data_IF_622765694971
#
_entry.id   IF_622765694971
#
_cell.length_a   1.000
_cell.length_b   1.000
_cell.length_c   1.000
_cell.angle_alpha   90.00
_cell.angle_beta   90.00
_cell.angle_gamma   90.00
#
_symmetry.space_group_name_H-M   'P 1'
#
loop_
_entity.id
_entity.type
_entity.pdbx_description
1 polymer ?
#
# COMPACT_ATOMS: atom_id res chain seq x y z
N UNK A 1 -3.31 -14.89 -17.23
CA UNK A 1 -3.93 -13.63 -17.39
C UNK A 1 -5.65 -13.99 -16.64
N UNK A 2 -6.11 -13.64 -15.87
CA UNK A 2 -7.33 -13.84 -14.98
C UNK A 2 -8.32 -12.76 -15.51
N UNK A 3 -9.08 -12.53 -16.32
CA UNK A 3 -9.66 -11.53 -16.72
C UNK A 3 -10.94 -10.83 -15.45
N UNK A 4 -11.31 -12.22 -14.28
CA UNK A 4 -12.12 -11.82 -13.75
C UNK A 4 -11.55 -10.94 -12.67
N UNK A 5 -10.15 -10.61 -12.26
CA UNK A 5 -9.71 -9.51 -11.48
C UNK A 5 -10.51 -8.27 -12.41
N UNK A 6 -10.63 -7.81 -13.38
CA UNK A 6 -10.84 -6.39 -13.97
C UNK A 6 -12.31 -6.18 -13.66
N UNK A 7 -12.85 -7.11 -12.89
CA UNK A 7 -14.73 -7.06 -12.89
C UNK A 7 -15.08 -7.26 -11.44
N UNK A 8 -13.69 -7.36 -10.67
CA UNK A 8 -14.25 -7.39 -9.14
C UNK A 8 -14.75 -6.50 -8.77
N UNK A 9 -15.95 -6.52 -7.86
CA UNK A 9 -17.14 -5.07 -7.28
C UNK A 9 -17.07 -5.67 -5.84
N UNK A 10 -16.96 -7.24 -5.61
CA UNK A 10 -17.63 -7.54 -4.03
C UNK A 10 -16.72 -8.33 -3.61
N UNK A 11 -16.84 -8.82 -2.37
CA UNK A 11 -16.06 -10.00 -1.81
C UNK A 11 -16.02 -10.73 -1.97
N UNK A 12 -16.98 -11.51 -2.82
CA UNK A 12 -17.49 -13.17 -2.94
C UNK A 12 -16.89 -12.86 -4.30
N UNK A 13 -16.68 -12.23 -5.46
CA UNK A 13 -15.45 -11.77 -6.28
C UNK A 13 -14.29 -12.31 -6.11
N UNK A 14 -13.42 -11.42 -4.70
CA UNK A 14 -11.96 -11.55 -4.33
C UNK A 14 -12.07 -13.06 -3.66
N UNK A 15 -13.14 -13.90 -3.10
CA UNK A 15 -13.00 -15.06 -2.60
C UNK A 15 -13.01 -15.74 -3.70
N UNK A 16 -13.71 -16.02 -4.44
CA UNK A 16 -13.58 -17.24 -5.50
C UNK A 16 -12.27 -16.84 -6.77
N UNK A 17 -12.04 -15.69 -6.71
CA UNK A 17 -10.31 -15.61 -7.34
C UNK A 17 -9.51 -16.33 -6.22
N UNK A 18 -9.39 -15.80 -5.09
CA UNK A 18 -8.53 -16.56 -4.10
C UNK A 18 -8.51 -17.76 -3.65
N UNK A 19 -9.54 -18.63 -3.75
CA UNK A 19 -9.80 -20.01 -3.49
C UNK A 19 -9.54 -20.95 -4.80
N UNK A 20 -9.70 -20.20 -6.33
CA UNK A 20 -8.87 -20.66 -7.20
C UNK A 20 -7.51 -20.97 -8.17
N UNK A 21 -6.66 -19.05 -7.51
CA UNK A 21 -5.32 -18.95 -8.19
C UNK A 21 -4.73 -18.29 -6.74
N UNK A 22 -5.09 -18.16 -5.69
CA UNK A 22 -4.38 -17.29 -4.57
C UNK A 22 -3.20 -17.85 -4.19
N UNK A 23 -2.04 -17.78 -3.91
CA UNK A 23 -0.60 -17.89 -3.89
C UNK A 23 -0.33 -17.97 -2.85
N UNK A 24 -0.29 -18.70 -1.61
CA UNK A 24 0.00 -18.86 -0.02
C UNK A 24 1.72 -17.76 -0.02
N UNK A 25 1.89 -17.27 0.96
CA UNK A 25 3.23 -16.26 1.28
C UNK A 25 4.51 -17.22 1.04
N UNK A 26 4.14 -18.67 1.78
CA UNK A 26 5.31 -19.61 1.25
C UNK A 26 5.78 -19.52 -0.12
N UNK A 27 5.24 -19.70 -0.90
CA UNK A 27 5.24 -19.87 -2.53
C UNK A 27 5.68 -18.66 -2.92
N UNK A 28 6.28 -17.70 -2.34
CA UNK A 28 7.03 -16.60 -2.94
C UNK A 28 8.64 -16.72 -2.53
N UNK A 29 9.42 -16.64 -3.35
CA UNK A 29 11.02 -16.63 -2.78
C UNK A 29 11.79 -15.88 -3.93
N UNK A 30 12.70 -15.52 -3.03
CA UNK A 30 14.11 -14.69 -3.99
C UNK A 30 14.31 -15.76 -5.61
N UNK A 31 14.23 -14.82 -6.83
CA UNK A 31 14.27 -15.82 -8.10
C UNK A 31 13.39 -15.53 -8.87
N UNK A 32 11.86 -15.70 -7.96
CA UNK A 32 10.69 -15.45 -8.96
C UNK A 32 10.12 -14.20 -9.12
N UNK A 33 9.13 -14.38 -10.74
CA UNK A 33 9.05 -13.29 -11.41
C UNK A 33 7.55 -13.28 -11.25
N UNK A 34 7.34 -12.31 -10.88
CA UNK A 34 5.75 -11.73 -10.69
C UNK A 34 5.41 -11.22 -11.49
N UNK A 35 4.02 -11.54 -12.37
CA UNK A 35 3.19 -11.08 -13.46
C UNK A 35 1.90 -10.50 -12.95
N UNK A 36 2.16 -9.10 -13.20
CA UNK A 36 1.13 -7.53 -12.67
C UNK A 36 -0.04 -7.98 -14.00
N UNK A 37 -0.93 -8.10 -13.43
CA UNK A 37 -2.51 -7.62 -13.78
C UNK A 37 -3.47 -6.88 -12.85
N UNK A 38 -3.96 -6.20 -13.30
CA UNK A 38 -4.54 -5.41 -12.84
C UNK A 38 -5.39 -4.35 -13.42
N UNK A 39 -6.14 -3.61 -12.92
CA UNK A 39 -7.34 -2.34 -13.25
C UNK A 39 -5.98 -1.33 -14.00
N UNK A 40 -5.36 -0.94 -13.50
CA UNK A 40 -4.00 0.01 -13.72
C UNK A 40 -2.94 -0.31 -14.24
N UNK A 41 -2.55 -1.50 -14.39
CA UNK A 41 -1.27 -1.88 -14.85
C UNK A 41 -1.53 -3.63 -15.67
N UNK A 42 -1.49 -3.62 -16.68
CA UNK A 42 -0.99 -4.97 -17.94
C UNK A 42 0.62 -5.29 -18.33
N UNK A 43 0.72 -6.48 -18.10
CA UNK A 43 1.96 -7.09 -19.04
C UNK A 43 3.28 -6.30 -18.79
N UNK A 44 2.97 -5.47 -17.38
CA UNK A 44 4.10 -5.36 -16.41
C UNK A 44 4.97 -6.53 -15.72
N UNK A 45 6.04 -6.93 -15.29
CA UNK A 45 6.35 -8.17 -14.52
C UNK A 45 8.01 -7.51 -13.51
N UNK A 46 8.08 -8.14 -12.42
CA UNK A 46 9.22 -8.01 -11.64
C UNK A 46 9.50 -8.89 -11.16
N UNK A 47 11.05 -9.03 -10.66
CA UNK A 47 11.43 -10.58 -10.47
C UNK A 47 11.72 -10.25 -8.44
N UNK A 48 11.89 -11.13 -7.60
CA UNK A 48 12.20 -10.85 -6.44
C UNK A 48 13.66 -10.83 -5.68
N UNK A 49 14.57 -9.90 -5.67
CA UNK A 49 15.52 -9.76 -5.81
C UNK A 49 15.91 -11.13 -4.30
N UNK A 50 15.12 -10.88 -2.79
CA UNK A 50 15.31 -11.27 -1.78
C UNK A 50 13.51 -12.14 -1.57
N UNK A 51 13.91 -12.62 -0.34
CA UNK A 51 12.87 -13.57 -0.12
C UNK A 51 11.65 -12.34 0.69
N UNK A 52 10.20 -12.30 0.81
CA UNK A 52 9.51 -11.53 0.89
C UNK A 52 9.59 -11.59 2.84
N UNK A 53 9.40 -9.97 2.75
CA UNK A 53 9.75 -9.68 4.46
C UNK A 53 11.03 -9.20 4.76
N UNK A 54 11.83 -9.87 4.03
CA UNK A 54 12.98 -10.34 4.45
C UNK A 54 14.04 -8.83 3.96
N UNK A 55 15.69 -8.39 4.52
CA UNK A 55 16.13 -7.10 4.25
C UNK A 55 15.58 -5.95 4.05
N UNK A 56 14.81 -5.62 4.73
CA UNK A 56 14.28 -3.96 5.32
C UNK A 56 15.46 -3.20 5.47
N UNK A 57 15.56 -2.29 4.27
CA UNK A 57 16.48 -0.78 4.71
C UNK A 57 15.60 -0.17 5.95
N UNK A 58 14.24 -0.39 5.88
CA UNK A 58 13.85 0.79 6.81
C UNK A 58 12.82 -0.34 7.71
N UNK A 59 12.40 -0.14 8.62
CA UNK A 59 11.38 -0.37 10.40
C UNK A 59 9.96 0.22 10.23
N UNK A 60 9.46 -0.65 8.89
CA UNK A 60 8.15 -0.22 9.37
C UNK A 60 6.76 -0.46 10.11
N UNK A 61 6.34 -0.07 10.97
CA UNK A 61 5.47 -0.26 11.47
C UNK A 61 4.53 -1.77 11.98
N UNK A 62 3.32 -1.72 10.76
CA UNK A 62 3.30 -2.98 9.97
C UNK A 62 3.53 -3.13 8.61
N UNK A 63 3.65 -4.64 8.85
CA UNK A 63 3.64 -5.19 6.94
C UNK A 63 2.36 -4.60 5.91
N UNK A 64 2.54 -4.96 4.50
CA UNK A 64 1.93 -4.63 3.76
C UNK A 64 0.30 -5.28 4.34
N UNK A 65 0.51 -6.83 4.27
CA UNK A 65 -1.01 -7.58 4.65
C UNK A 65 -1.54 -6.81 6.78
N UNK A 66 -0.73 -6.37 7.25
CA UNK A 66 -1.28 -6.36 8.42
C UNK A 66 -2.02 -4.63 8.59
N UNK A 67 -1.56 -4.01 7.18
CA UNK A 67 -1.63 -2.62 7.32
C UNK A 67 -3.70 -3.24 6.46
N UNK A 68 -3.39 -3.98 5.69
CA UNK A 68 -4.71 -4.00 4.93
C UNK A 68 -5.66 -4.74 6.17
N UNK A 69 -5.28 -5.60 6.45
CA UNK A 69 -6.53 -6.52 7.76
C UNK A 69 -6.27 -5.45 9.33
N UNK A 70 -5.62 -4.52 9.30
CA UNK A 70 -6.05 -3.57 10.33
C UNK A 70 -7.19 -2.11 9.69
N UNK A 71 -6.96 -2.21 8.68
CA UNK A 71 -8.03 -1.03 8.02
C UNK A 71 -7.02 0.24 7.57
N UNK A 72 -6.52 0.45 5.94
CA UNK A 72 -6.25 1.25 5.84
C UNK A 72 -6.89 1.99 4.24
N UNK A 73 -6.91 2.92 3.89
CA UNK A 73 -7.38 3.34 2.70
C UNK A 73 -8.63 3.20 2.40
N UNK A 74 -9.89 2.87 3.40
CA UNK A 74 -11.61 2.62 3.21
C UNK A 74 -11.69 1.69 2.86
N UNK A 75 -10.67 0.36 2.88
CA UNK A 75 -11.03 -0.63 2.69
C UNK A 75 -10.88 -1.00 0.71
N UNK A 76 -10.53 -0.16 0.48
CA UNK A 76 -10.40 0.29 -1.48
C UNK A 76 -9.14 -0.17 -1.81
N UNK A 77 -8.27 -0.06 -1.47
CA UNK A 77 -6.74 -0.40 -1.83
C UNK A 77 -6.23 -1.94 -2.48
N UNK A 78 -5.64 -1.61 -3.68
CA UNK A 78 -5.09 -3.19 -4.15
C UNK A 78 -6.67 -4.48 -4.34
N UNK A 79 -7.68 -4.06 -4.25
CA UNK A 79 -8.44 -5.15 -4.29
C UNK A 79 -8.42 -5.84 -5.71
N UNK A 80 -7.82 -5.83 -6.60
CA UNK A 80 -7.62 -6.23 -8.34
C UNK A 80 -6.46 -6.45 -8.29
N UNK A 81 -5.52 -6.58 -6.90
CA UNK A 81 -4.10 -7.09 -6.92
C UNK A 81 -3.84 -8.32 -6.33
N UNK A 82 -5.15 -9.41 -6.70
CA UNK A 82 -5.06 -10.45 -5.71
C UNK A 82 -4.18 -11.42 -5.90
N UNK A 83 -3.54 -11.58 -7.41
CA UNK A 83 -2.60 -12.64 -7.81
C UNK A 83 -1.28 -12.02 -7.42
N UNK A 84 -0.95 -11.02 -7.37
CA UNK A 84 0.33 -10.06 -7.17
C UNK A 84 0.58 -10.64 -5.86
N UNK A 85 -0.04 -10.42 -5.00
CA UNK A 85 0.30 -10.39 -3.58
C UNK A 85 -0.11 -11.77 -2.79
N UNK A 86 0.53 -11.92 -1.55
CA UNK A 86 -0.19 -13.17 -0.80
C UNK A 86 -1.50 -13.43 -0.52
N UNK A 87 -2.35 -14.59 -0.59
CA UNK A 87 -3.37 -14.89 -0.42
C UNK A 87 -4.14 -14.13 0.61
N UNK A 88 -2.93 -14.60 2.09
CA UNK A 88 -3.47 -14.46 3.14
C UNK A 88 -3.45 -13.04 3.42
N UNK A 89 -2.82 -11.62 3.10
CA UNK A 89 -3.18 -10.28 3.28
C UNK A 89 -4.72 -9.95 2.83
N UNK A 90 -5.02 -10.82 1.61
CA UNK A 90 -6.47 -10.39 1.59
C UNK A 90 -7.23 -11.31 2.35
N UNK A 91 -7.43 -12.69 2.64
CA UNK A 91 -8.07 -13.34 3.31
C UNK A 91 -8.00 -12.74 4.48
N UNK A 92 -7.22 -12.43 5.76
CA UNK A 92 -6.91 -12.07 6.98
C UNK A 92 -7.96 -10.60 6.92
N UNK A 93 -7.83 -9.86 5.87
CA UNK A 93 -8.94 -8.47 5.61
C UNK A 93 -10.02 -8.59 5.39
N UNK A 94 -10.42 -10.05 4.58
CA UNK A 94 -11.76 -10.47 4.28
C UNK A 94 -12.29 -11.13 5.79
N UNK A 95 -11.57 -11.58 6.50
CA UNK A 95 -11.87 -12.23 8.08
C UNK A 95 -12.32 -10.84 8.89
N UNK A 96 -11.54 -10.01 9.04
CA UNK A 96 -11.99 -8.56 9.70
C UNK A 96 -12.78 -7.69 9.46
N UNK A 97 -13.78 -8.03 8.13
CA UNK A 97 -14.42 -7.14 7.61
C UNK A 97 -13.77 -5.57 6.76
N UNK A 98 -12.10 -5.95 6.10
CA UNK A 98 -11.81 -4.29 6.26
C UNK A 98 -11.25 -4.57 4.85
N UNK A 99 -12.44 -5.10 3.89
CA UNK A 99 -12.21 -4.90 2.26
C UNK A 99 -13.52 -4.45 1.55
N UNK A 100 -13.46 -3.35 0.62
CA UNK A 100 -15.02 -2.01 0.35
C UNK A 100 -14.32 -2.65 -1.35
N UNK A 101 -14.39 -3.48 -2.19
CA UNK A 101 -13.99 -3.92 -3.74
C UNK A 101 -14.72 -2.66 -4.51
N UNK A 102 -16.46 -2.70 -3.82
CA UNK A 102 -17.27 -1.58 -4.32
C UNK A 102 -16.73 -0.01 -4.38
N UNK A 103 -17.64 0.78 -3.42
CA UNK A 103 -17.06 1.79 -2.50
C UNK A 103 -16.55 1.81 -1.56
N UNK A 104 -15.59 2.94 -1.40
CA UNK A 104 -14.32 3.40 -0.22
C UNK A 104 -15.76 3.46 0.93
N UNK A 105 -15.36 2.87 1.70
CA UNK A 105 -15.85 3.17 3.41
C UNK A 105 -15.12 3.51 4.28
N UNK A 106 -15.09 4.83 5.06
CA UNK A 106 -14.52 4.90 6.51
C UNK A 106 -14.39 4.52 7.19
N UNK A 107 -15.64 3.97 7.62
CA UNK A 107 -15.61 3.23 9.04
C UNK A 107 -14.58 1.85 9.04
N UNK A 108 -14.26 1.32 7.94
CA UNK A 108 -13.27 0.04 8.08
C UNK A 108 -12.05 0.61 8.38
N UNK A 109 -11.67 2.20 8.07
CA UNK A 109 -10.07 2.57 8.91
C UNK A 109 -10.00 2.52 9.81
N UNK A 110 -8.82 1.98 10.51
CA UNK A 110 -8.12 1.97 12.01
C UNK A 110 -9.09 2.67 12.86
N UNK A 111 -9.14 4.09 12.15
CA UNK A 111 -9.52 4.93 13.55
C UNK A 111 -11.07 5.63 13.00
N UNK A 112 -11.62 4.67 11.98
CA UNK A 112 -12.62 5.35 11.54
C UNK A 112 -12.54 6.44 10.93
N UNK A 113 -11.91 7.25 10.72
CA UNK A 113 -11.69 8.46 9.99
C UNK A 113 -11.38 8.61 8.86
N UNK A 114 -11.74 9.60 7.88
CA UNK A 114 -11.12 10.37 6.52
C UNK A 114 -9.92 10.58 6.61
N UNK A 115 -8.81 9.90 6.12
CA UNK A 115 -7.18 10.48 6.55
C UNK A 115 -6.68 10.55 4.57
N UNK A 116 -7.93 9.92 3.50
CA UNK A 116 -7.70 9.98 2.16
C UNK A 116 -7.77 11.32 1.49
N UNK A 117 -7.05 11.47 0.54
CA UNK A 117 -7.18 12.23 -0.70
C UNK A 117 -7.38 12.22 -2.42
N UNK A 118 -7.80 12.12 -3.28
CA UNK A 118 -8.08 12.35 -4.29
C UNK A 118 -6.69 12.18 -5.07
N UNK A 119 -6.45 11.58 -6.27
CA UNK A 119 -4.99 11.17 -6.53
C UNK A 119 -5.04 12.83 -7.04
N UNK A 120 -5.80 13.55 -7.60
CA UNK A 120 -5.13 14.68 -8.29
C UNK A 120 -5.31 16.07 -7.43
N UNK A 121 -5.58 15.93 -6.29
CA UNK A 121 -4.97 16.98 -4.94
C UNK A 121 -3.73 16.72 -5.10
N UNK A 122 -3.27 15.21 -4.65
CA UNK A 122 -1.65 14.80 -4.11
C UNK A 122 -1.14 15.48 -5.38
N UNK A 123 -1.57 15.24 -7.22
CA UNK A 123 -0.92 15.70 -7.87
C UNK A 123 -0.76 17.41 -7.71
N UNK A 124 -2.07 17.57 -7.91
CA UNK A 124 -1.65 19.47 -7.98
C UNK A 124 -0.68 19.93 -6.34
N UNK A 125 -0.68 19.23 -5.86
CA UNK A 125 0.14 19.58 -4.64
C UNK A 125 1.47 18.98 -4.73
N UNK A 126 1.56 18.44 -5.89
CA UNK A 126 3.35 18.02 -5.97
C UNK A 126 3.73 17.14 -5.00
N UNK A 127 3.28 16.30 -4.68
CA UNK A 127 3.01 15.18 -3.58
C UNK A 127 3.19 13.99 -4.05
N UNK A 128 2.75 13.74 -5.35
CA UNK A 128 3.51 12.89 -6.34
C UNK A 128 4.45 12.73 -6.93
N UNK A 129 5.53 11.97 -6.58
CA UNK A 129 6.76 12.02 -7.18
C UNK A 129 6.80 12.05 -8.95
N UNK A 130 7.00 12.79 -9.41
CA UNK A 130 7.39 12.91 -10.95
C UNK A 130 6.03 13.56 -11.57
N UNK A 131 5.38 14.05 -10.51
CA UNK A 131 4.12 14.42 -11.15
C UNK A 131 4.56 16.50 -11.30
N UNK A 132 4.04 16.72 -12.52
CA UNK A 132 3.98 18.08 -12.66
C UNK A 132 5.42 18.97 -12.89
N UNK A 133 5.33 20.43 -12.93
CA UNK A 133 6.35 21.60 -12.81
C UNK A 133 7.20 21.66 -11.80
N UNK A 134 6.41 21.35 -10.59
CA UNK A 134 7.30 21.66 -9.55
C UNK A 134 7.69 19.56 -8.64
N UNK A 135 7.13 18.86 -8.97
CA UNK A 135 7.34 17.61 -9.02
C UNK A 135 8.48 17.35 -7.82
N UNK A 136 8.71 16.75 -6.70
CA UNK A 136 10.03 16.19 -6.32
C UNK A 136 9.99 15.28 -7.22
N UNK A 137 11.60 15.09 -7.67
CA UNK A 137 12.12 14.00 -8.01
C UNK A 137 11.39 13.52 -9.61
N UNK A 138 11.25 14.38 -10.16
CA UNK A 138 11.18 14.34 -11.64
C UNK A 138 11.39 12.95 -12.79
N UNK A 139 12.78 12.55 -12.44
CA UNK A 139 13.19 11.19 -12.58
C UNK A 139 12.18 9.83 -12.95
N UNK A 140 10.95 10.37 -11.50
CA UNK A 140 9.86 9.32 -10.99
C UNK A 140 9.29 9.41 -12.25
N UNK A 141 8.79 10.32 -13.38
CA UNK A 141 7.82 10.46 -13.92
C UNK A 141 8.15 9.69 -15.69
N UNK A 142 9.29 8.61 -15.25
CA UNK A 142 9.49 7.59 -16.26
C UNK A 142 9.29 6.38 -15.90
N UNK A 143 8.04 5.39 -16.44
CA UNK A 143 7.61 4.54 -15.82
C UNK A 143 8.61 3.28 -15.95
N UNK A 144 9.64 3.20 -16.27
CA UNK A 144 10.77 2.58 -16.28
C UNK A 144 11.95 2.42 -15.15
N UNK A 145 11.41 3.51 -14.29
CA UNK A 145 12.46 4.08 -12.83
C UNK A 145 11.00 3.61 -12.09
N UNK A 146 9.60 4.25 -12.50
CA UNK A 146 8.58 4.26 -11.26
C UNK A 146 7.72 3.51 -12.10
N UNK A 147 7.54 2.21 -11.64
CA UNK A 147 6.39 1.08 -12.42
C UNK A 147 4.92 1.17 -11.63
N UNK A 148 5.18 2.08 -10.45
CA UNK A 148 3.96 1.96 -9.15
C UNK A 148 2.91 2.85 -9.29
N UNK A 149 1.73 2.90 -10.04
CA UNK A 149 1.03 3.73 -10.83
C UNK A 149 -0.04 4.27 -9.50
N UNK A 150 -0.07 3.37 -8.04
CA UNK A 150 -0.82 3.45 -6.84
C UNK A 150 -0.18 4.66 -5.58
N UNK A 151 1.25 4.81 -6.23
CA UNK A 151 2.24 5.43 -5.31
C UNK A 151 2.85 4.59 -3.87
N UNK A 152 3.17 4.90 -3.09
CA UNK A 152 4.04 4.65 -1.98
C UNK A 152 3.57 3.05 -1.34
N UNK A 153 2.32 3.17 -1.29
CA UNK A 153 1.89 1.84 -0.43
C UNK A 153 2.15 0.87 -1.50
N UNK A 154 1.80 0.89 -2.79
CA UNK A 154 2.00 0.07 -3.60
C UNK A 154 3.62 -0.22 -4.13
N UNK A 155 4.77 0.51 -3.90
CA UNK A 155 5.89 0.45 -3.77
C UNK A 155 6.23 -0.26 -3.00
N UNK A 156 5.37 0.21 -1.34
CA UNK A 156 5.88 -0.53 -0.22
C UNK A 156 5.34 -2.17 -0.07
N UNK A 157 4.32 -2.46 -1.14
CA UNK A 157 3.87 -4.22 -0.85
C UNK A 157 4.94 -4.92 -1.96
N UNK A 158 5.33 -3.99 -3.18
CA UNK A 158 6.11 -4.96 -3.98
C UNK A 158 8.17 -4.69 -3.42
N UNK A 159 8.25 -3.62 -2.35
CA UNK A 159 9.13 -3.85 -1.79
C UNK A 159 9.42 -4.80 -1.01
N UNK A 160 8.55 -4.64 0.17
CA UNK A 160 8.13 -5.80 1.30
C UNK A 160 8.22 -7.57 0.13
N UNK A 161 7.61 -7.65 -0.56
CA UNK A 161 7.47 -8.96 -1.45
C UNK A 161 9.22 -9.23 -2.11
N UNK A 162 10.04 -8.39 -1.95
CA UNK A 162 11.17 -8.28 -2.46
C UNK A 162 11.88 -7.80 -3.95
N UNK A 163 10.93 -7.02 -4.24
CA UNK A 163 11.47 -5.94 -5.33
C UNK A 163 12.59 -5.09 -5.06
N UNK A 164 13.44 -5.00 -5.74
CA UNK A 164 13.98 -4.00 -5.64
C UNK A 164 15.12 -3.19 -6.66
N UNK A 165 14.75 -1.83 -6.64
CA UNK A 165 14.69 -0.92 -7.47
C UNK A 165 15.45 0.30 -6.96
N UNK A 166 16.71 0.37 -6.99
CA UNK A 166 17.88 0.85 -6.06
C UNK A 166 17.37 2.83 -6.47
N UNK A 167 17.00 3.33 -7.29
CA UNK A 167 16.63 4.66 -7.53
C UNK A 167 15.32 5.04 -6.64
N UNK A 168 14.49 4.36 -6.79
CA UNK A 168 13.19 4.51 -6.56
C UNK A 168 13.06 4.12 -4.81
N UNK A 169 13.81 3.09 -4.75
CA UNK A 169 13.83 2.71 -3.11
C UNK A 169 14.62 3.77 -2.22
N UNK A 170 15.55 4.54 -2.87
CA UNK A 170 16.20 5.42 -1.90
C UNK A 170 15.10 6.50 -1.83
N UNK A 171 14.33 6.82 -2.80
CA UNK A 171 13.51 7.63 -2.45
C UNK A 171 12.57 7.53 -1.49
N UNK A 172 11.36 6.31 -1.83
CA UNK A 172 10.37 5.86 -1.02
C UNK A 172 10.71 5.67 0.15
N UNK A 173 11.99 5.74 0.41
CA UNK A 173 12.27 5.41 1.94
C UNK A 173 12.54 6.61 2.46
N UNK A 174 13.42 7.17 1.66
CA UNK A 174 13.37 9.10 2.43
C UNK A 174 12.04 9.62 2.51
N UNK A 175 11.14 9.59 1.87
CA UNK A 175 9.89 10.32 1.95
C UNK A 175 9.41 9.50 3.31
N UNK A 176 9.47 8.11 2.94
CA UNK A 176 8.93 7.39 4.74
C UNK A 176 9.55 7.96 5.84
N UNK A 177 10.73 7.99 5.79
CA UNK A 177 11.41 8.67 6.77
C UNK A 177 11.01 9.77 7.21
N UNK A 178 10.84 10.88 6.27
CA UNK A 178 10.08 12.48 6.48
C UNK A 178 8.57 12.84 6.66
N UNK A 179 8.29 11.54 6.66
CA UNK A 179 6.74 11.25 7.35
C UNK A 179 6.50 11.61 8.94
N UNK A 180 7.98 10.68 9.36
CA UNK A 180 7.93 10.67 11.16
C UNK A 180 7.51 12.76 11.63
N UNK A 181 7.86 13.03 10.75
CA UNK A 181 7.57 14.78 11.00
C UNK A 181 6.30 14.96 12.22
N UNK A 182 5.03 14.19 11.42
CA UNK A 182 3.40 13.78 11.99
C UNK A 182 3.90 13.06 13.02
N UNK A 183 4.64 12.02 13.20
CA UNK A 183 4.78 11.87 14.79
C UNK A 183 4.89 12.97 15.73
N UNK A 184 6.06 13.50 15.44
CA UNK A 184 6.65 14.77 16.02
C UNK A 184 5.25 15.44 16.43
N UNK A 185 4.44 16.09 15.46
CA UNK A 185 3.54 17.02 15.33
C UNK A 185 2.33 16.41 16.38
N UNK A 186 2.16 15.13 16.78
CA UNK A 186 1.04 14.06 17.31
C UNK A 186 1.56 14.83 19.07
N UNK A 187 3.40 14.17 19.04
CA UNK A 187 3.50 13.75 20.81
C UNK A 187 3.79 15.53 20.94
N UNK A 188 4.26 16.13 20.22
CA UNK A 188 4.01 17.84 21.35
C UNK A 188 2.51 18.55 21.24
N UNK A 189 1.52 17.70 20.65
CA UNK A 189 0.37 18.30 20.65
C UNK A 189 -0.99 17.95 21.45
N UNK A 190 -0.53 16.53 21.42
CA UNK A 190 -1.89 15.50 22.27
C UNK A 190 -1.19 14.76 23.45
N UNK A 191 -2.09 14.08 24.30
CA UNK A 191 -1.62 13.68 25.35
C UNK A 191 -1.47 12.14 25.11
N UNK A 192 -0.61 11.43 25.93
CA UNK A 192 0.13 10.12 25.56
C UNK A 192 -1.06 8.58 25.64
N UNK A 193 -1.57 8.45 24.46
CA UNK A 193 -2.59 7.57 24.46
C UNK A 193 -4.16 8.43 24.24
N UNK A 194 -3.86 9.25 23.71
CA UNK A 194 -5.52 10.12 23.59
C UNK A 194 -5.57 9.67 21.86
N UNK A 195 -6.38 8.84 21.66
CA UNK A 195 -6.50 8.28 20.30
C UNK A 195 -7.42 9.50 19.62
N UNK A 196 -8.20 10.21 20.14
CA UNK A 196 -9.38 11.56 19.56
C UNK A 196 -8.29 12.04 19.19
N UNK A 197 -7.28 12.44 19.92
CA UNK A 197 -6.40 13.68 19.64
C UNK A 197 -6.14 13.49 17.83
N UNK A 198 -6.19 14.48 16.91
CA UNK A 198 -5.41 14.04 15.75
C UNK A 198 -5.65 12.99 15.49
N UNK A 199 -6.95 12.57 15.17
CA UNK A 199 -7.03 11.07 14.70
C UNK A 199 -6.97 10.83 13.09
N UNK A 200 -7.42 11.97 11.97
CA UNK A 200 -7.12 12.18 11.16
C UNK A 200 -5.12 11.71 10.57
N UNK A 201 -4.19 12.50 11.37
CA UNK A 201 -2.97 12.87 11.08
C UNK A 201 -2.34 11.09 11.67
N UNK A 202 -2.88 10.53 13.01
CA UNK A 202 -2.74 9.24 13.20
C UNK A 202 -2.72 8.31 11.62
N UNK A 203 -4.35 8.52 11.07
CA UNK A 203 -4.57 6.92 10.52
C UNK A 203 -3.93 7.36 9.18
N UNK A 204 -3.30 8.86 8.22
CA UNK A 204 -2.13 9.29 7.50
C UNK A 204 -0.28 8.55 8.37
N UNK A 205 -0.77 8.53 9.83
CA UNK A 205 0.89 7.70 9.99
C UNK A 205 0.59 6.49 9.66
N UNK A 206 -0.49 5.63 10.35
CA UNK A 206 -0.26 4.37 9.67
C UNK A 206 -0.45 3.98 8.59
N UNK A 207 -1.40 4.42 7.58
CA UNK A 207 -1.25 4.31 6.03
C UNK A 207 0.03 4.77 5.06
N UNK A 208 0.93 5.18 6.15
CA UNK A 208 2.43 5.33 5.97
C UNK A 208 3.37 4.05 6.63
N UNK A 209 2.32 3.36 7.43
CA UNK A 209 3.56 2.43 8.43
C UNK A 209 3.75 2.74 9.16
N UNK A 210 3.90 3.53 10.04
CA UNK A 210 4.30 4.39 11.42
C UNK A 210 3.30 3.89 12.17
N UNK A 211 3.76 3.83 13.13
CA UNK A 211 2.90 3.72 14.39
C UNK A 211 2.12 5.00 15.01
N UNK A 212 0.68 4.98 14.80
CA UNK A 212 -0.55 5.66 15.04
C UNK A 212 -0.90 5.90 16.53
N UNK A 213 -0.35 4.73 17.50
CA UNK A 213 -0.50 5.23 18.85
C UNK A 213 0.23 5.41 19.65
N UNK A 214 0.68 6.64 19.43
CA UNK A 214 1.77 7.76 19.90
C UNK A 214 1.05 8.39 21.11
#
# INVERSE_FOLDING_TARGET
MDKRILKIKTVEDMTTILKDKGRPLESFKAGDTIQVWNKMKKGYSYSLTVDPGTEMAFKPYASPGEMLAMGAFEGKYLNDCLLEFPAEWFWNAIMLDKLRPGEPDVSVNLLGVDSRQPLSFWVKSGWVPGSGKKGMHPELSDPKINPDERGWFQWYCRYWMGRRLPVLDKIQISRWSAFTRHAGQIKANCSPGDLECRPRQRQGLFQWSHNPFL
#
